data_IF_757229978137
#
_entry.id   IF_757229978137
#
_cell.length_a   1.000
_cell.length_b   1.000
_cell.length_c   1.000
_cell.angle_alpha   90.00
_cell.angle_beta   90.00
_cell.angle_gamma   90.00
#
_symmetry.space_group_name_H-M   'P 1'
#
loop_
_entity.id
_entity.type
_entity.pdbx_description
1 polymer ?
#
# COMPACT_ATOMS: atom_id res chain seq x y z
N UNK A 1 22.12 4.76 -6.80
CA UNK A 1 20.40 5.23 -7.22
C UNK A 1 19.50 4.71 -7.93
N UNK A 2 19.88 4.56 -9.19
CA UNK A 2 19.03 3.32 -10.20
C UNK A 2 18.95 2.27 -9.78
N UNK A 3 19.39 1.76 -9.63
CA UNK A 3 19.08 0.17 -8.31
C UNK A 3 18.00 0.37 -7.45
N UNK A 4 17.78 1.45 -6.57
CA UNK A 4 16.41 1.66 -5.75
C UNK A 4 14.95 1.96 -6.56
N UNK A 5 15.56 2.50 -7.30
CA UNK A 5 14.24 2.99 -8.31
C UNK A 5 13.75 1.88 -8.72
N UNK A 6 14.28 1.17 -9.38
CA UNK A 6 14.08 -0.25 -10.05
C UNK A 6 13.14 -1.27 -8.91
N UNK A 7 13.83 -1.43 -7.86
CA UNK A 7 13.52 -2.14 -6.81
C UNK A 7 11.82 -2.12 -6.20
N UNK A 8 11.92 -0.27 -6.28
CA UNK A 8 10.56 0.12 -5.76
C UNK A 8 9.91 0.34 -7.08
N UNK A 9 9.91 0.43 -8.11
CA UNK A 9 8.60 0.17 -9.11
C UNK A 9 8.37 -1.62 -9.07
N UNK A 10 9.23 -2.69 -8.69
CA UNK A 10 8.80 -3.79 -8.68
C UNK A 10 8.37 -4.25 -7.67
N UNK A 11 8.57 -3.29 -6.33
CA UNK A 11 8.00 -3.66 -5.22
C UNK A 11 6.17 -3.21 -5.61
N UNK A 12 6.25 -2.20 -6.68
CA UNK A 12 4.78 -1.36 -6.68
C UNK A 12 4.23 -2.36 -7.13
N UNK A 13 4.62 -2.79 -8.33
CA UNK A 13 4.19 -3.87 -9.57
C UNK A 13 3.62 -5.08 -8.91
N UNK A 14 4.40 -6.12 -7.84
CA UNK A 14 4.16 -7.11 -6.89
C UNK A 14 2.84 -6.61 -5.79
N UNK A 15 3.10 -5.49 -5.63
CA UNK A 15 1.70 -5.05 -4.23
C UNK A 15 1.05 -5.21 -5.49
N UNK A 16 0.72 -4.64 -6.67
CA UNK A 16 -0.81 -4.68 -6.96
C UNK A 16 -1.48 -5.72 -7.50
N UNK A 17 -0.07 -6.76 -8.27
CA UNK A 17 -0.94 -7.78 -8.60
C UNK A 17 -1.43 -8.82 -7.50
N UNK A 18 -0.44 -8.86 -5.99
CA UNK A 18 -1.01 -9.38 -5.12
C UNK A 18 -2.14 -9.26 -4.66
N UNK A 19 -2.41 -7.80 -4.79
CA UNK A 19 -3.94 -7.24 -4.32
C UNK A 19 -5.16 -7.92 -4.99
N UNK A 20 -4.62 -7.94 -6.74
CA UNK A 20 -5.49 -8.46 -7.80
C UNK A 20 -5.98 -9.85 -7.59
N UNK A 21 -5.07 -10.44 -7.10
CA UNK A 21 -5.07 -11.96 -6.97
C UNK A 21 -5.61 -12.31 -5.33
N UNK A 22 -6.16 -11.20 -4.39
CA UNK A 22 -6.54 -11.75 -3.09
C UNK A 22 -5.52 -11.76 -1.92
N UNK A 23 -4.16 -12.04 -2.70
CA UNK A 23 -3.22 -11.80 -1.67
C UNK A 23 -3.08 -11.19 -0.75
N UNK A 24 -3.55 -10.93 0.53
CA UNK A 24 -3.57 -9.87 1.08
C UNK A 24 -2.41 -9.80 2.03
N UNK A 25 -1.90 -11.03 2.44
CA UNK A 25 -0.26 -11.21 3.33
C UNK A 25 0.64 -10.36 2.14
N UNK A 26 0.64 -11.07 1.17
CA UNK A 26 2.21 -10.66 0.29
C UNK A 26 1.58 -9.16 -0.74
N UNK A 27 0.32 -8.75 -0.41
CA UNK A 27 0.35 -7.15 -0.74
C UNK A 27 0.62 -6.48 0.81
N UNK A 28 0.73 -6.51 1.86
CA UNK A 28 0.80 -5.85 2.76
C UNK A 28 2.47 -6.31 2.78
N UNK A 29 3.03 -7.03 2.63
CA UNK A 29 4.44 -7.07 2.65
C UNK A 29 5.27 -6.31 1.10
N UNK A 30 4.41 -6.58 -0.14
CA UNK A 30 5.67 -5.99 -0.93
C UNK A 30 5.01 -4.13 -0.95
N UNK A 31 4.09 -3.63 -0.41
CA UNK A 31 3.61 -2.36 0.08
C UNK A 31 4.44 -1.70 1.20
N UNK A 32 4.85 -2.55 2.53
CA UNK A 32 5.84 -2.12 3.27
C UNK A 32 7.24 -2.70 2.55
N UNK A 33 8.03 -2.94 1.89
CA UNK A 33 8.70 -3.13 0.68
C UNK A 33 9.02 -1.47 0.63
N UNK A 34 7.42 -1.45 -0.40
CA UNK A 34 7.59 0.08 -1.25
C UNK A 34 7.70 1.26 -0.01
N UNK A 35 7.45 1.34 0.49
CA UNK A 35 7.37 2.41 1.99
C UNK A 35 9.00 2.25 2.16
N UNK A 36 9.09 1.54 2.53
CA UNK A 36 10.70 1.51 2.83
C UNK A 36 11.50 1.85 2.24
N UNK A 37 11.87 1.05 0.61
CA UNK A 37 12.51 1.75 -0.31
C UNK A 37 12.55 3.20 -0.73
N UNK A 38 11.18 4.07 -0.79
CA UNK A 38 10.44 5.36 -1.18
C UNK A 38 11.50 5.75 0.14
N UNK A 39 11.29 5.91 1.24
CA UNK A 39 12.13 6.42 2.85
C UNK A 39 13.56 6.33 2.23
N UNK A 40 14.24 5.35 2.22
CA UNK A 40 16.01 4.87 2.40
C UNK A 40 16.66 5.54 1.09
N UNK A 41 15.55 5.64 -0.39
CA UNK A 41 16.20 6.14 -0.98
C UNK A 41 15.96 7.43 -1.55
N UNK A 42 15.38 8.44 -0.28
CA UNK A 42 14.72 10.10 -0.44
C UNK A 42 14.21 9.92 -1.69
N UNK A 43 13.19 9.40 -2.61
CA UNK A 43 12.98 9.87 -3.54
C UNK A 43 11.51 10.37 -3.38
N UNK A 44 10.96 10.50 -2.18
CA UNK A 44 9.68 10.80 -2.33
C UNK A 44 8.74 11.31 -2.70
N UNK A 45 8.65 9.92 -3.00
CA UNK A 45 7.49 9.79 -4.24
C UNK A 45 5.82 9.71 -3.77
N UNK A 46 5.10 9.80 -4.21
CA UNK A 46 3.38 9.44 -3.48
C UNK A 46 3.47 8.25 -3.75
N UNK A 47 2.65 7.85 -2.11
CA UNK A 47 2.20 6.63 -2.15
C UNK A 47 0.89 5.98 -2.84
N UNK A 48 1.26 5.24 -3.87
CA UNK A 48 0.49 4.74 -5.08
C UNK A 48 -0.58 3.91 -4.07
N UNK A 49 -0.43 3.48 -3.01
CA UNK A 49 -2.01 2.86 -1.98
C UNK A 49 -2.76 3.88 -1.34
N UNK A 50 -2.24 4.99 -1.65
CA UNK A 50 -3.59 6.17 -0.71
C UNK A 50 -4.72 5.95 -0.97
N UNK A 51 -5.01 5.91 -2.16
CA UNK A 51 -6.26 5.45 -2.59
C UNK A 51 -7.19 4.40 -1.57
N UNK A 52 -6.55 3.38 -1.50
CA UNK A 52 -7.01 1.80 -0.68
C UNK A 52 -7.24 2.60 0.52
N UNK A 53 -5.77 3.36 1.11
CA UNK A 53 -5.98 3.68 2.51
C UNK A 53 -7.11 4.48 2.60
N UNK A 54 -7.70 5.50 1.84
CA UNK A 54 -8.60 6.23 1.81
C UNK A 54 -9.94 5.53 1.58
N UNK A 55 -10.41 4.68 0.60
CA UNK A 55 -11.45 3.67 0.32
C UNK A 55 -11.15 3.40 2.06
N UNK A 56 -10.35 2.52 2.89
CA UNK A 56 -10.81 1.76 4.19
C UNK A 56 -11.17 2.86 4.96
N UNK A 57 -10.58 3.93 5.00
CA UNK A 57 -11.20 5.04 6.46
C UNK A 57 -12.70 5.13 6.22
N UNK A 58 -13.37 5.29 4.58
CA UNK A 58 -14.33 5.59 4.70
C UNK A 58 -15.48 4.43 5.12
N UNK A 59 -15.13 3.21 4.34
CA UNK A 59 -15.73 1.99 4.80
C UNK A 59 -15.37 1.55 6.71
N UNK A 60 -14.22 1.85 7.11
CA UNK A 60 -14.31 1.54 8.81
C UNK A 60 -15.08 2.86 9.57
N UNK A 61 -15.27 3.93 9.03
CA UNK A 61 -16.05 5.01 9.58
C UNK A 61 -17.54 4.68 9.38
N UNK A 62 -18.08 4.09 8.52
CA UNK A 62 -19.41 3.84 8.46
C UNK A 62 -19.84 2.46 9.27
N UNK A 63 -19.10 1.82 9.51
CA UNK A 63 -19.51 0.71 10.46
C UNK A 63 -19.55 1.03 12.11
N UNK A 64 -19.41 2.66 12.50
CA UNK A 64 -19.44 2.88 13.76
C UNK A 64 -21.20 3.50 13.91
N UNK A 65 -21.91 2.75 13.43
CA UNK A 65 -23.40 2.74 13.28
C UNK A 65 -24.09 1.52 14.08
N UNK A 66 -23.58 0.78 14.61
CA UNK A 66 -23.84 -0.10 15.66
C UNK A 66 -23.30 -0.34 17.10
N UNK A 67 -24.11 0.77 17.33
CA UNK A 67 -23.96 1.04 19.18
C UNK A 67 -25.67 1.01 19.65
N UNK A 68 -25.70 -0.36 20.64
CA UNK A 68 -27.01 -1.06 20.40
C UNK A 68 -27.22 -0.13 22.19
N UNK A 69 -28.10 0.84 21.75
CA UNK A 69 -28.62 0.97 22.89
C UNK A 69 -29.82 -0.05 23.26
#
# INVERSE_FOLDING_TARGET
>A
MERIEEELMEAEAKAWASLAGYKFIMFGYWAAVWVHLNRIGELKRPNPFAPLVILARKNSSSTKGFSND
#
